data_IF_691990395887
#
_entry.id   IF_691990395887
#
_cell.length_a   1.000
_cell.length_b   1.000
_cell.length_c   1.000
_cell.angle_alpha   90.00
_cell.angle_beta   90.00
_cell.angle_gamma   90.00
#
_symmetry.space_group_name_H-M   'P 1'
#
loop_
_entity.id
_entity.type
_entity.pdbx_description
1 polymer ?
#
# COMPACT_ATOMS: atom_id res chain seq x y z
N UNK A 1 3.13 23.74 8.09
CA UNK A 1 2.75 22.86 8.49
C UNK A 1 2.60 21.93 7.15
N UNK A 2 3.16 22.58 6.30
CA UNK A 2 3.00 21.44 4.52
C UNK A 2 4.38 20.47 4.44
N UNK A 3 4.93 20.90 5.43
CA UNK A 3 6.98 20.62 4.21
C UNK A 3 7.23 19.49 5.13
N UNK A 4 6.84 18.93 6.36
CA UNK A 4 7.86 18.12 6.58
C UNK A 4 7.30 16.46 6.47
N UNK A 5 5.95 15.65 5.54
CA UNK A 5 5.80 14.63 5.02
C UNK A 5 6.80 14.90 3.76
N UNK A 6 7.30 15.95 3.13
CA UNK A 6 7.38 15.42 1.48
C UNK A 6 9.11 15.63 1.45
N UNK A 7 9.79 14.91 2.93
CA UNK A 7 11.12 15.15 2.63
C UNK A 7 11.69 13.52 2.73
N UNK A 8 10.60 12.68 3.19
CA UNK A 8 11.34 11.25 3.24
C UNK A 8 10.18 10.37 2.16
N UNK A 9 9.46 11.34 1.57
CA UNK A 9 9.09 10.40 -0.12
C UNK A 9 10.07 10.88 -1.42
N UNK A 10 11.04 11.73 -0.75
CA UNK A 10 11.36 12.17 -2.40
C UNK A 10 12.65 10.91 -3.01
N UNK A 11 13.14 10.18 -1.91
CA UNK A 11 14.36 9.01 -1.90
C UNK A 11 13.80 7.71 -2.92
N UNK A 12 12.73 7.73 -2.82
CA UNK A 12 12.53 6.24 -3.38
C UNK A 12 11.55 6.86 -4.60
N UNK A 13 11.22 7.72 -5.15
CA UNK A 13 10.07 7.94 -6.01
C UNK A 13 10.51 8.31 -7.18
N UNK A 14 12.06 9.03 -7.29
CA UNK A 14 12.76 9.54 -8.69
C UNK A 14 12.40 8.72 -9.85
N UNK A 15 12.17 7.65 -10.16
CA UNK A 15 12.43 7.08 -11.08
C UNK A 15 11.01 6.61 -11.50
N UNK A 16 10.32 7.15 -11.37
CA UNK A 16 8.46 6.72 -11.61
C UNK A 16 7.34 7.83 -12.06
N UNK A 17 8.01 8.69 -12.84
CA UNK A 17 7.38 10.08 -13.73
C UNK A 17 6.61 9.13 -15.08
N UNK A 18 5.22 8.33 -14.60
CA UNK A 18 4.48 8.61 -15.71
C UNK A 18 4.13 9.25 -16.70
N UNK A 19 4.72 8.89 -17.48
CA UNK A 19 3.20 9.89 -18.70
C UNK A 19 2.35 9.89 -18.49
N UNK A 20 1.59 10.69 -18.86
CA UNK A 20 0.04 10.97 -18.73
C UNK A 20 -0.24 10.46 -20.45
N UNK A 21 -0.38 9.30 -20.63
CA UNK A 21 -0.54 9.20 -22.09
C UNK A 21 -2.42 9.38 -22.09
N UNK A 22 -2.31 10.33 -23.29
CA UNK A 22 -3.01 10.49 -24.40
C UNK A 22 -4.01 9.33 -24.47
N UNK A 23 -5.23 9.48 -23.52
CA UNK A 23 -6.94 8.25 -23.76
C UNK A 23 -6.57 7.97 -25.62
N UNK A 24 -6.65 7.34 -26.23
CA UNK A 24 -6.69 7.16 -27.53
C UNK A 24 -8.27 5.81 -27.42
N UNK A 25 -9.58 6.02 -27.21
CA UNK A 25 -10.27 5.06 -27.22
C UNK A 25 -10.47 4.14 -28.05
N UNK A 26 -9.90 3.11 -27.82
CA UNK A 26 -9.72 2.19 -28.53
C UNK A 26 -10.86 0.86 -28.14
N UNK A 27 -11.87 0.44 -28.60
CA UNK A 27 -12.68 -0.92 -28.06
C UNK A 27 -12.41 -1.75 -27.69
N UNK A 28 -12.98 -2.23 -26.38
CA UNK A 28 -12.48 -2.92 -25.76
C UNK A 28 -12.82 -4.65 -26.87
N UNK A 29 -11.92 -5.19 -27.21
CA UNK A 29 -12.25 -6.74 -27.56
C UNK A 29 -12.26 -7.52 -26.57
N UNK A 30 -13.96 -8.29 -26.18
CA UNK A 30 -13.71 -9.27 -25.49
C UNK A 30 -13.78 -10.42 -25.81
N UNK A 31 -12.77 -11.13 -24.74
CA UNK A 31 -12.42 -12.74 -24.47
C UNK A 31 -11.50 -13.09 -23.41
N UNK A 32 -11.44 -14.14 -23.21
CA UNK A 32 -10.22 -14.62 -22.26
C UNK A 32 -8.70 -14.66 -22.93
N UNK A 33 -7.74 -13.65 -22.06
CA UNK A 33 -6.30 -13.68 -22.28
C UNK A 33 -5.96 -14.37 -21.52
N UNK A 34 -5.04 -15.50 -21.71
CA UNK A 34 -3.90 -15.31 -21.09
C UNK A 34 -2.52 -15.32 -21.87
N UNK A 35 -1.60 -14.43 -20.82
CA UNK A 35 -0.74 -13.73 -21.70
C UNK A 35 0.62 -14.63 -20.69
N UNK A 36 1.62 -15.14 -21.82
CA UNK A 36 2.76 -15.70 -21.52
C UNK A 36 3.88 -14.39 -22.26
N UNK A 37 4.20 -13.73 -20.92
CA UNK A 37 5.28 -12.68 -21.17
C UNK A 37 6.64 -13.06 -20.90
N UNK A 38 7.13 -12.71 -21.29
CA UNK A 38 9.26 -12.71 -21.30
C UNK A 38 9.60 -11.43 -21.48
N UNK A 39 8.80 -10.51 -22.04
CA UNK A 39 9.42 -8.88 -22.16
C UNK A 39 8.41 -8.21 -22.06
N UNK A 40 7.79 -7.20 -21.43
CA UNK A 40 6.84 -6.05 -21.45
C UNK A 40 6.79 -5.40 -22.53
N UNK A 41 6.11 -5.82 -23.47
CA UNK A 41 5.52 -5.21 -24.61
C UNK A 41 4.11 -4.30 -24.23
N UNK A 42 4.19 -3.20 -24.35
CA UNK A 42 2.74 -2.54 -24.56
C UNK A 42 1.67 -3.05 -25.58
N UNK A 43 0.64 -3.74 -25.43
CA UNK A 43 -0.03 -4.06 -26.67
C UNK A 43 -1.69 -3.77 -25.84
N UNK A 44 -2.39 -2.83 -26.22
CA UNK A 44 -4.32 -3.11 -26.62
C UNK A 44 -4.41 -3.46 -25.01
N UNK A 45 -5.34 -2.34 -24.94
CA UNK A 45 -6.20 -2.14 -23.37
C UNK A 45 -7.30 -3.45 -23.36
N UNK A 46 -6.70 -4.44 -23.15
CA UNK A 46 -7.45 -5.59 -22.68
C UNK A 46 -7.53 -6.16 -21.56
N UNK A 47 -8.58 -6.89 -20.67
CA UNK A 47 -8.69 -7.35 -19.47
C UNK A 47 -7.55 -9.46 -19.93
N UNK A 48 -6.67 -9.38 -18.90
CA UNK A 48 -5.86 -10.47 -18.55
C UNK A 48 -6.26 -11.28 -17.38
N UNK A 49 -6.68 -12.56 -17.73
CA UNK A 49 -7.51 -13.30 -16.66
C UNK A 49 -6.01 -14.46 -16.39
N UNK A 50 -5.49 -14.73 -16.77
CA UNK A 50 -4.16 -15.42 -16.65
C UNK A 50 -2.72 -15.08 -16.95
N UNK A 51 -1.99 -14.14 -16.19
CA UNK A 51 -0.72 -14.03 -16.67
C UNK A 51 0.76 -14.65 -15.96
N UNK A 52 1.41 -15.44 -16.16
CA UNK A 52 2.67 -16.33 -16.20
C UNK A 52 3.94 -15.59 -17.14
N UNK A 53 4.61 -14.96 -16.35
CA UNK A 53 6.17 -14.33 -17.08
C UNK A 53 7.24 -13.92 -16.07
N UNK A 54 7.92 -13.30 -16.32
CA UNK A 54 9.16 -12.61 -15.99
C UNK A 54 9.19 -11.14 -15.52
N UNK A 55 8.53 -10.48 -16.69
CA UNK A 55 8.57 -9.13 -16.95
C UNK A 55 7.50 -8.83 -17.72
N UNK A 56 6.24 -8.24 -16.40
CA UNK A 56 4.66 -8.35 -17.27
C UNK A 56 4.32 -7.02 -17.29
N UNK A 57 3.38 -6.13 -18.53
CA UNK A 57 3.05 -5.29 -18.32
C UNK A 57 1.75 -4.97 -19.28
N UNK A 58 0.62 -5.19 -18.01
CA UNK A 58 -0.99 -5.68 -18.66
C UNK A 58 -1.51 -4.47 -18.42
N UNK A 59 -2.73 -4.04 -19.13
CA UNK A 59 -3.43 -2.79 -18.72
C UNK A 59 -4.24 -3.20 -17.73
N UNK A 60 -5.31 -4.68 -17.70
CA UNK A 60 -5.61 -4.61 -16.67
C UNK A 60 -5.38 -6.30 -16.14
N UNK A 61 -5.74 -6.63 -14.88
CA UNK A 61 -5.33 -8.05 -14.62
C UNK A 61 -7.03 -8.31 -13.62
N UNK A 62 -7.66 -9.64 -14.06
CA UNK A 62 -8.76 -9.87 -13.48
C UNK A 62 -8.38 -11.51 -13.51
N UNK A 63 -7.80 -11.88 -12.64
CA UNK A 63 -7.44 -13.41 -11.98
C UNK A 63 -6.22 -13.37 -11.61
N UNK A 64 -5.36 -14.48 -11.99
CA UNK A 64 -3.98 -14.78 -11.54
C UNK A 64 -2.86 -14.31 -12.09
N UNK A 65 -2.20 -13.16 -11.81
CA UNK A 65 -0.65 -13.28 -12.33
C UNK A 65 0.11 -13.90 -11.86
N UNK A 66 1.08 -14.49 -12.21
CA UNK A 66 2.61 -14.75 -11.59
C UNK A 66 3.69 -14.46 -12.17
N UNK A 67 4.38 -14.10 -11.61
CA UNK A 67 5.53 -13.12 -12.50
C UNK A 67 6.96 -13.07 -11.71
N UNK A 68 7.77 -13.66 -12.62
CA UNK A 68 9.00 -13.78 -11.42
C UNK A 68 9.85 -12.79 -11.29
N UNK A 69 9.97 -11.69 -12.11
CA UNK A 69 10.27 -10.35 -11.34
C UNK A 69 9.37 -9.04 -11.31
N UNK A 70 8.56 -8.77 -11.94
CA UNK A 70 7.75 -7.89 -11.63
C UNK A 70 6.28 -7.70 -12.66
N UNK A 71 5.39 -7.55 -11.78
CA UNK A 71 4.02 -7.48 -12.45
C UNK A 71 3.47 -6.10 -12.31
N UNK A 72 3.12 -5.38 -13.23
CA UNK A 72 2.33 -3.97 -13.94
C UNK A 72 1.08 -4.24 -14.50
N UNK A 73 0.02 -3.90 -13.59
CA UNK A 73 -1.24 -3.82 -14.25
C UNK A 73 -1.31 -1.89 -14.00
N UNK A 74 -1.53 -1.56 -15.47
CA UNK A 74 -1.53 -0.32 -15.72
C UNK A 74 -2.87 0.56 -15.15
N UNK A 75 -4.03 -0.45 -15.19
CA UNK A 75 -5.20 0.06 -15.05
C UNK A 75 -5.64 -0.49 -13.18
N UNK A 76 -6.32 -1.44 -13.30
CA UNK A 76 -6.91 -2.52 -12.31
C UNK A 76 -6.39 -3.36 -12.32
N UNK A 77 -5.91 -4.44 -10.86
CA UNK A 77 -5.69 -5.64 -10.66
C UNK A 77 -7.26 -6.42 -9.15
N UNK A 78 -7.54 -7.12 -10.15
CA UNK A 78 -8.84 -7.82 -9.54
C UNK A 78 -8.43 -9.62 -9.36
N UNK A 79 -8.16 -10.14 -8.25
CA UNK A 79 -7.48 -11.49 -8.36
C UNK A 79 -6.31 -11.78 -7.18
N UNK A 80 -5.45 -12.42 -7.91
CA UNK A 80 -4.29 -12.93 -7.30
C UNK A 80 -3.31 -12.55 -8.16
N UNK A 81 -2.13 -11.47 -7.47
CA UNK A 81 -0.79 -11.58 -8.12
C UNK A 81 0.14 -11.39 -7.51
N UNK A 82 1.44 -12.20 -8.14
CA UNK A 82 2.29 -12.65 -7.40
C UNK A 82 3.92 -12.11 -8.24
N UNK A 83 4.86 -11.75 -7.53
CA UNK A 83 5.85 -10.86 -8.15
C UNK A 83 7.32 -11.11 -7.44
N UNK A 84 8.43 -11.78 -7.89
CA UNK A 84 9.58 -11.60 -7.06
C UNK A 84 9.87 -10.75 -6.48
N UNK A 85 9.79 -9.72 -7.23
CA UNK A 85 10.43 -7.99 -6.81
C UNK A 85 8.80 -7.14 -6.64
N UNK A 86 8.50 -6.79 -7.60
CA UNK A 86 7.19 -6.06 -7.06
C UNK A 86 6.13 -6.17 -8.28
N UNK A 87 4.59 -6.30 -6.92
CA UNK A 87 3.27 -5.95 -8.04
C UNK A 87 3.08 -4.50 -7.98
N UNK A 88 2.75 -3.84 -9.29
CA UNK A 88 2.62 -2.73 -9.54
C UNK A 88 1.13 -2.65 -10.21
N UNK A 89 0.53 -2.05 -9.52
CA UNK A 89 -1.22 -1.85 -10.14
C UNK A 89 -1.12 -0.13 -9.62
N UNK A 90 -1.82 0.42 -11.20
CA UNK A 90 -1.67 1.69 -11.57
C UNK A 90 -3.28 2.20 -10.67
N UNK A 91 -3.80 1.55 -10.39
CA UNK A 91 -5.26 2.41 -9.77
C UNK A 91 -5.73 1.71 -8.46
N UNK A 92 -6.82 1.15 -9.27
CA UNK A 92 -7.09 -0.56 -7.67
C UNK A 92 -6.52 -1.59 -7.65
N UNK A 93 -6.20 -2.42 -6.26
CA UNK A 93 -5.79 -3.41 -6.60
C UNK A 93 -6.94 -4.10 -5.55
N UNK A 94 -7.07 -5.11 -6.16
CA UNK A 94 -8.43 -5.54 -5.06
C UNK A 94 -8.06 -7.40 -4.88
N UNK A 95 -7.59 -7.94 -4.09
CA UNK A 95 -7.50 -9.38 -3.80
C UNK A 95 -5.98 -9.24 -3.48
N UNK A 96 -5.23 -10.27 -3.53
CA UNK A 96 -4.17 -10.51 -2.85
C UNK A 96 -2.65 -10.23 -3.82
N UNK A 97 -2.03 -9.41 -3.17
CA UNK A 97 -0.91 -9.06 -3.74
C UNK A 97 0.34 -9.34 -2.90
N UNK A 98 1.21 -9.88 -3.57
CA UNK A 98 2.50 -10.46 -3.33
C UNK A 98 3.83 -10.15 -4.02
N UNK A 99 4.37 -9.35 -3.08
CA UNK A 99 5.73 -8.98 -3.85
C UNK A 99 6.87 -9.30 -3.11
N UNK A 100 7.80 -9.47 -3.82
CA UNK A 100 9.15 -10.45 -2.66
C UNK A 100 9.90 -8.72 -2.60
N UNK A 101 10.06 -7.65 -2.68
CA UNK A 101 10.13 -6.37 -2.21
C UNK A 101 9.02 -5.39 -1.71
N UNK A 102 8.21 -5.38 -3.03
CA UNK A 102 6.83 -4.17 -2.85
C UNK A 102 5.93 -4.31 -3.36
N UNK A 103 5.18 -4.22 -2.71
CA UNK A 103 3.50 -3.45 -3.41
C UNK A 103 3.07 -2.30 -3.55
N UNK A 104 2.72 -1.69 -4.43
CA UNK A 104 2.24 -0.72 -5.20
C UNK A 104 1.04 -0.25 -6.01
N UNK A 105 -0.40 -0.15 -4.71
CA UNK A 105 -1.58 0.56 -5.93
C UNK A 105 -1.44 1.65 -5.59
N UNK A 106 -1.71 2.68 -7.22
CA UNK A 106 -1.98 3.89 -7.12
C UNK A 106 -2.62 4.92 -6.95
N UNK A 107 -4.07 4.08 -6.69
CA UNK A 107 -5.29 4.40 -5.44
C UNK A 107 -5.46 3.70 -4.32
N UNK A 108 -6.41 2.57 -4.63
CA UNK A 108 -6.77 2.16 -3.80
C UNK A 108 -6.28 0.68 -3.43
N UNK A 109 -5.94 0.64 -2.33
CA UNK A 109 -5.51 -1.46 -1.93
C UNK A 109 -6.68 -2.16 -1.05
N UNK A 110 -7.48 -2.96 -1.52
CA UNK A 110 -8.57 -3.70 -1.11
C UNK A 110 -8.12 -4.96 -0.65
N UNK A 111 -7.97 -5.85 0.48
CA UNK A 111 -7.88 -6.99 0.73
C UNK A 111 -6.40 -7.47 1.23
N UNK A 112 -5.30 -8.22 0.92
CA UNK A 112 -3.66 -8.09 1.32
C UNK A 112 -3.08 -7.95 0.11
N UNK A 113 -2.21 -7.13 0.87
CA UNK A 113 -0.62 -6.74 0.28
C UNK A 113 0.60 -7.29 1.35
N UNK A 114 1.11 -8.44 0.81
CA UNK A 114 2.62 -8.59 1.67
C UNK A 114 3.65 -8.38 0.98
N UNK A 115 4.57 -7.74 1.75
CA UNK A 115 6.14 -7.83 0.70
C UNK A 115 7.26 -7.66 1.72
N UNK A 116 8.29 -8.07 1.12
CA UNK A 116 9.08 -8.14 1.94
C UNK A 116 9.54 -6.52 2.57
N UNK A 117 9.34 -5.30 1.97
CA UNK A 117 9.95 -4.17 2.78
C UNK A 117 8.75 -3.22 2.55
N UNK A 118 8.24 -2.89 1.21
CA UNK A 118 6.91 -1.90 1.44
C UNK A 118 5.90 -2.15 0.72
N UNK A 119 4.67 -1.45 1.64
CA UNK A 119 3.49 -2.01 0.71
C UNK A 119 3.49 -0.78 0.74
N UNK A 120 2.57 0.02 -0.53
CA UNK A 120 2.05 1.84 -0.63
C UNK A 120 0.82 1.68 -1.36
N UNK A 121 0.02 2.64 -0.35
CA UNK A 121 -1.47 2.78 -1.50
C UNK A 121 -1.60 4.06 -1.66
N UNK A 122 -1.52 4.69 -2.95
CA UNK A 122 -1.83 6.44 -3.40
C UNK A 122 -2.80 6.99 -2.29
N UNK A 123 -3.99 5.88 -1.89
CA UNK A 123 -4.99 7.14 -1.41
C UNK A 123 -5.64 6.04 -0.35
N UNK A 124 -6.12 5.07 -0.10
CA UNK A 124 -6.83 3.71 0.89
C UNK A 124 -6.38 2.65 0.81
N UNK A 125 -5.87 2.40 1.85
CA UNK A 125 -5.49 0.66 1.80
C UNK A 125 -6.81 0.65 3.33
N UNK A 126 -7.67 -0.34 2.41
CA UNK A 126 -8.35 -1.67 3.38
C UNK A 126 -8.02 -3.53 3.23
N UNK A 127 -8.00 -3.83 4.75
CA UNK A 127 -7.58 -5.07 4.84
C UNK A 127 -6.42 -5.05 5.49
N UNK A 128 -5.29 -6.48 5.18
CA UNK A 128 -4.23 -6.66 5.93
C UNK A 128 -2.92 -6.48 5.04
N UNK A 129 -2.46 -5.22 5.81
CA UNK A 129 -1.28 -4.85 4.84
C UNK A 129 -0.06 -5.95 6.28
N UNK A 130 1.38 -6.17 5.22
CA UNK A 130 2.09 -6.64 5.98
C UNK A 130 3.83 -6.28 5.29
N UNK A 131 4.00 -6.18 5.84
CA UNK A 131 5.79 -5.77 4.90
C UNK A 131 6.94 -5.59 6.31
N UNK A 132 7.79 -5.92 5.93
CA UNK A 132 9.68 -6.33 6.48
C UNK A 132 9.69 -4.81 6.85
N UNK A 133 9.65 -3.58 6.29
CA UNK A 133 9.65 -2.34 7.17
C UNK A 133 8.39 -1.44 7.11
N UNK A 134 7.94 -1.09 5.85
CA UNK A 134 6.89 -0.42 6.31
C UNK A 134 5.68 -0.28 5.58
N UNK A 135 4.53 0.10 5.74
CA UNK A 135 3.45 0.23 4.92
C UNK A 135 2.92 2.32 4.74
N UNK A 136 2.48 2.23 3.87
CA UNK A 136 2.26 3.83 3.30
C UNK A 136 1.06 3.87 2.61
N UNK A 137 0.09 4.64 3.53
CA UNK A 137 -1.42 4.78 2.82
C UNK A 137 -1.48 6.30 2.95
N UNK A 138 -1.58 7.16 1.62
CA UNK A 138 -1.76 8.76 1.88
C UNK A 138 -2.94 9.01 2.43
N UNK A 139 -4.09 8.58 2.33
CA UNK A 139 -5.19 9.07 3.45
C UNK A 139 -5.54 8.07 4.60
N UNK A 140 -6.39 6.91 4.28
CA UNK A 140 -6.74 6.15 4.90
C UNK A 140 -5.78 4.78 5.41
N UNK A 141 -5.58 4.40 6.26
CA UNK A 141 -5.74 2.66 6.21
C UNK A 141 -6.14 2.37 7.38
N UNK A 142 -6.92 1.10 6.75
CA UNK A 142 -7.86 0.61 7.72
C UNK A 142 -7.74 -1.46 7.72
N UNK A 143 -7.93 -1.68 8.89
CA UNK A 143 -7.84 -2.98 9.41
C UNK A 143 -6.53 -3.17 9.80
N UNK A 144 -6.17 -4.38 9.60
CA UNK A 144 -4.61 -4.88 9.92
C UNK A 144 -3.38 -4.18 9.24
N UNK A 145 -2.28 -3.14 9.93
CA UNK A 145 -1.47 -3.14 9.33
C UNK A 145 -0.35 -3.49 10.29
N UNK A 146 0.49 -4.27 9.45
CA UNK A 146 1.75 -4.58 10.18
C UNK A 146 2.88 -4.34 9.86
N UNK A 147 4.06 -3.25 10.11
CA UNK A 147 5.44 -3.04 9.64
C UNK A 147 6.36 -2.97 10.18
N UNK A 148 7.64 -3.90 9.98
CA UNK A 148 8.56 -4.06 11.01
C UNK A 148 9.40 -2.79 11.38
N UNK A 149 9.18 -1.55 10.82
CA UNK A 149 9.36 -0.55 11.24
C UNK A 149 8.69 0.54 11.44
N UNK A 150 7.82 1.01 10.36
CA UNK A 150 6.49 1.89 10.48
C UNK A 150 5.55 2.11 9.88
N UNK A 151 4.55 2.01 10.14
CA UNK A 151 3.31 2.40 9.79
C UNK A 151 2.88 3.58 9.26
N UNK A 152 2.40 4.28 7.83
CA UNK A 152 2.11 5.67 8.16
C UNK A 152 0.74 5.83 6.95
N UNK A 153 0.09 6.43 8.05
CA UNK A 153 -1.24 6.80 6.90
C UNK A 153 -1.40 8.79 7.40
N UNK A 154 -1.31 9.24 6.35
CA UNK A 154 -1.38 10.77 5.77
C UNK A 154 -2.75 11.14 6.82
N UNK A 155 -3.65 10.67 6.53
CA UNK A 155 -4.95 11.17 7.58
C UNK A 155 -5.48 10.01 8.43
N UNK A 156 -6.05 8.85 8.49
CA UNK A 156 -6.69 8.53 9.01
C UNK A 156 -5.85 6.79 9.52
N UNK A 157 -6.30 6.25 10.51
CA UNK A 157 -5.48 5.00 10.68
C UNK A 157 -6.24 4.71 11.40
N UNK A 158 -6.96 3.04 11.20
CA UNK A 158 -8.23 2.95 11.85
C UNK A 158 -8.09 1.20 11.87
N UNK A 159 -8.41 0.50 12.52
CA UNK A 159 -7.85 -0.47 13.24
C UNK A 159 -6.67 -1.30 14.20
N UNK A 160 -6.25 -2.18 13.87
CA UNK A 160 -4.88 -2.71 14.55
C UNK A 160 -4.08 -1.94 13.49
N UNK A 161 -2.93 -1.36 14.21
CA UNK A 161 -1.38 -1.13 13.75
C UNK A 161 -0.60 -1.44 14.47
N UNK A 162 0.56 -2.62 13.71
CA UNK A 162 1.36 -3.08 14.78
C UNK A 162 2.93 -2.48 14.02
N UNK A 163 4.12 -1.95 14.75
CA UNK A 163 5.43 -1.43 13.85
C UNK A 163 6.17 -0.92 15.28
N UNK A 164 7.25 -1.86 14.51
CA UNK A 164 8.77 -2.42 15.18
C UNK A 164 8.98 -0.96 16.14
N UNK A 165 8.91 0.49 15.08
CA UNK A 165 9.31 1.94 15.51
C UNK A 165 8.37 2.30 16.26
N UNK A 166 7.67 2.66 14.86
CA UNK A 166 6.38 3.78 14.94
C UNK A 166 5.04 3.42 14.04
N UNK A 167 3.78 4.15 14.36
CA UNK A 167 2.51 4.30 13.77
C UNK A 167 2.56 5.83 14.06
N UNK A 168 2.19 6.13 12.58
CA UNK A 168 1.96 7.52 12.63
C UNK A 168 0.35 8.17 11.61
N UNK A 169 -0.53 8.01 12.33
CA UNK A 169 -1.62 8.96 11.71
C UNK A 169 -1.68 11.07 11.80
N UNK A 170 -1.45 11.13 10.36
CA UNK A 170 -1.59 12.33 10.22
C UNK A 170 -2.66 13.35 10.68
N UNK A 171 -3.85 12.89 10.55
CA UNK A 171 -4.63 13.33 11.70
C UNK A 171 -5.47 12.40 12.89
N UNK A 172 -5.80 11.23 12.52
CA UNK A 172 -6.90 10.53 13.53
C UNK A 172 -6.37 9.18 13.21
N UNK A 173 -5.73 8.22 14.57
CA UNK A 173 -6.46 6.93 14.98
C UNK A 173 -7.38 6.33 15.61
N UNK A 174 -7.97 5.60 15.25
CA UNK A 174 -8.98 4.86 15.65
C UNK A 174 -8.64 3.30 16.06
N UNK A 175 -9.03 2.77 16.80
CA UNK A 175 -8.57 1.02 17.00
C UNK A 175 -6.92 1.00 18.38
N UNK A 176 -6.86 -0.36 17.89
CA UNK A 176 -5.55 -0.19 18.55
C UNK A 176 -3.85 -0.02 17.61
N UNK A 177 -2.79 1.00 18.56
CA UNK A 177 -1.65 0.81 17.77
C UNK A 177 -0.60 0.32 18.83
N UNK A 178 -0.07 -0.22 18.50
CA UNK A 178 1.40 -0.98 19.34
C UNK A 178 2.66 -0.20 18.72
N UNK A 179 3.23 0.12 18.78
CA UNK A 179 4.87 0.81 18.81
C UNK A 179 5.72 0.38 19.33
N UNK A 180 6.70 0.08 18.73
CA UNK A 180 7.38 -0.36 19.55
C UNK A 180 8.49 0.96 19.99
N UNK A 181 8.64 2.08 19.40
CA UNK A 181 9.39 2.99 20.60
C UNK A 181 7.95 4.59 20.68
N UNK A 182 7.36 4.26 19.41
CA UNK A 182 5.85 5.68 19.66
C UNK A 182 4.77 5.32 18.73
N UNK A 183 3.89 5.79 19.34
CA UNK A 183 2.49 5.68 18.34
C UNK A 183 2.50 7.41 18.16
N UNK A 184 1.72 8.03 17.13
CA UNK A 184 1.65 9.60 16.91
C UNK A 184 0.35 9.97 16.04
N UNK A 185 -0.79 10.75 16.52
CA UNK A 185 -1.89 11.03 15.85
C UNK A 185 -1.76 12.58 16.32
N UNK A 186 -1.67 13.52 14.98
CA UNK A 186 -1.73 14.41 15.26
C UNK A 186 -2.83 15.50 15.45
N UNK A 187 -3.98 15.37 15.32
CA UNK A 187 -5.48 15.35 15.70
C UNK A 187 -6.14 14.64 16.92
N UNK A 188 -6.23 13.38 16.50
CA UNK A 188 -7.35 12.51 17.06
C UNK A 188 -6.71 11.30 17.47
N UNK A 189 -7.22 10.91 19.16
CA UNK A 189 -6.49 9.17 19.29
C UNK A 189 -7.93 8.57 19.65
N UNK A 190 -8.59 7.91 19.13
CA UNK A 190 -9.48 6.87 19.92
C UNK A 190 -9.80 5.58 19.70
N UNK A 191 -9.33 5.07 21.13
CA UNK A 191 -9.03 3.23 21.30
C UNK A 191 -7.72 3.62 22.23
N UNK A 192 -6.98 2.45 22.26
CA UNK A 192 -5.62 1.91 22.69
C UNK A 192 -4.91 2.12 22.04
N UNK A 193 -3.66 3.09 22.11
CA UNK A 193 -2.17 3.19 22.13
C UNK A 193 -0.90 2.43 22.95
N UNK A 194 -0.54 1.74 22.59
CA UNK A 194 0.99 1.29 23.39
C UNK A 194 2.07 1.29 22.97
N UNK A 195 2.92 1.85 23.64
CA UNK A 195 4.51 2.24 22.90
C UNK A 195 5.47 2.12 23.99
N UNK A 196 6.69 1.79 23.57
CA UNK A 196 7.89 1.65 24.97
C UNK A 196 8.69 3.15 25.48
N UNK A 197 8.38 3.74 24.30
CA UNK A 197 9.00 5.50 24.98
C UNK A 197 7.10 6.48 24.99
N UNK A 198 6.59 6.45 23.76
CA UNK A 198 6.02 7.77 23.84
C UNK A 198 4.60 7.43 22.91
N UNK A 199 3.38 8.31 23.39
CA UNK A 199 2.30 7.83 22.52
C UNK A 199 1.79 9.50 22.90
N UNK A 200 1.62 10.45 21.18
CA UNK A 200 1.77 11.51 21.09
C UNK A 200 0.37 11.40 20.35
N UNK A 201 -0.82 12.37 20.89
CA UNK A 201 -1.72 13.04 20.02
C UNK A 201 -1.98 14.42 20.40
N UNK A 202 -2.19 14.45 19.41
CA UNK A 202 -2.10 16.68 19.35
C UNK A 202 -2.95 17.30 19.88
N UNK A 203 -4.61 16.15 19.45
CA UNK A 203 -5.74 17.30 20.14
C UNK A 203 -6.53 16.18 21.13
N UNK A 204 -7.47 15.78 20.75
CA UNK A 204 -8.84 14.73 21.54
C UNK A 204 -7.96 13.44 21.94
N UNK A 205 -7.41 12.72 23.08
CA UNK A 205 -7.87 11.08 23.00
C UNK A 205 -8.94 10.97 24.16
N UNK A 206 -8.92 9.69 23.41
CA UNK A 206 -10.12 9.21 23.87
C UNK A 206 -9.79 7.57 24.24
N UNK A 207 -9.75 7.25 25.31
CA UNK A 207 -9.24 5.71 25.63
C UNK A 207 -8.22 5.18 26.31
N UNK A 208 -7.69 4.32 26.06
CA UNK A 208 -5.82 4.55 26.87
C UNK A 208 -4.49 4.51 26.17
N UNK A 209 -3.68 5.25 26.63
CA UNK A 209 -2.46 5.11 26.24
C UNK A 209 -1.45 4.85 27.32
N UNK A 210 -0.64 3.71 26.66
CA UNK A 210 0.46 3.35 28.07
C UNK A 210 1.67 3.78 27.32
N UNK A 211 2.61 3.92 27.65
CA UNK A 211 3.96 4.25 27.49
C UNK A 211 4.71 4.48 28.58
N UNK A 212 5.69 4.13 28.50
CA UNK A 212 6.90 4.03 29.52
C UNK A 212 7.43 6.02 29.85
N UNK A 213 7.47 6.30 28.97
CA UNK A 213 8.38 7.98 29.43
C UNK A 213 7.22 9.01 29.27
N UNK A 214 5.91 8.65 28.37
CA UNK A 214 5.12 9.99 28.42
C UNK A 214 4.13 9.37 27.60
N UNK A 215 2.84 9.90 27.45
CA UNK A 215 1.09 10.39 26.69
C UNK A 215 0.81 11.79 26.64
#
# INVERSE_FOLDING_TARGET
>A
KKRIAAIILLGCCAGLTTPAIAQKKNKLKKGPNISLNISAKKDSIKTTYLNLGLLTNIYRLQGVGINAISSVAQSDMTGFQVSGLASITGRHASGIQLGGIANVAGANANGVMLSGLMNVAGNRANGIQISGLGNIARNTSRGVTIGGLMNLADDQAQGLQIAGLANIAGKSQSGIAIGGLMNVSAEKTDGAQIASILNISGGTARGAQIAAIGN
#
